data_IF_666421197637
#
_entry.id   IF_666421197637
#
_cell.length_a   1.000
_cell.length_b   1.000
_cell.length_c   1.000
_cell.angle_alpha   90.00
_cell.angle_beta   90.00
_cell.angle_gamma   90.00
#
_symmetry.space_group_name_H-M   'P 1'
#
loop_
_entity.id
_entity.type
_entity.pdbx_description
1 polymer ?
#
# COMPACT_ATOMS: atom_id res chain seq x y z
N UNK A 1 -16.32 -11.53 10.99
CA UNK A 1 -15.57 -11.02 11.58
C UNK A 1 -15.77 -10.55 13.06
N UNK A 2 -15.20 -11.24 14.38
CA UNK A 2 -15.04 -10.42 15.59
C UNK A 2 -14.02 -9.53 16.16
N UNK A 3 -13.88 -8.73 17.23
CA UNK A 3 -12.70 -8.24 17.45
C UNK A 3 -11.61 -8.36 18.17
N UNK A 4 -11.51 -9.40 18.08
CA UNK A 4 -10.24 -10.43 18.35
C UNK A 4 -9.87 -11.21 17.06
N UNK A 5 -10.47 -11.75 16.54
CA UNK A 5 -10.17 -12.16 14.86
C UNK A 5 -9.38 -10.48 14.55
N UNK A 6 -10.46 -9.46 14.39
CA UNK A 6 -9.58 -7.93 13.31
C UNK A 6 -8.00 -7.91 14.52
N UNK A 7 -8.48 -7.55 15.80
CA UNK A 7 -6.74 -7.09 16.86
C UNK A 7 -5.91 -8.23 16.05
N UNK A 8 -6.01 -9.70 15.78
CA UNK A 8 -4.93 -10.71 15.26
C UNK A 8 -4.24 -10.20 14.24
N UNK A 9 -5.29 -10.14 12.94
CA UNK A 9 -5.41 -9.51 11.55
C UNK A 9 -4.26 -8.22 11.76
N UNK A 10 -5.16 -7.42 12.69
CA UNK A 10 -4.59 -6.02 12.40
C UNK A 10 -2.83 -5.93 12.73
N UNK A 11 -2.48 -6.64 13.94
CA UNK A 11 -1.36 -7.15 14.12
C UNK A 11 -0.45 -7.96 13.05
N UNK A 12 -0.91 -9.20 12.70
CA UNK A 12 -0.33 -9.60 11.68
C UNK A 12 0.11 -9.10 9.70
N UNK A 13 -1.11 -7.90 9.41
CA UNK A 13 -0.77 -7.07 8.66
C UNK A 13 -0.08 -6.01 9.37
N UNK A 14 0.31 -4.81 9.98
CA UNK A 14 0.85 -4.54 10.59
C UNK A 14 2.65 -4.99 10.56
N UNK A 15 2.78 -6.13 10.84
CA UNK A 15 4.22 -6.88 10.72
C UNK A 15 4.63 -7.18 9.71
N UNK A 16 3.35 -7.56 8.50
CA UNK A 16 3.61 -8.50 7.49
C UNK A 16 4.08 -7.40 5.91
N UNK A 17 2.96 -6.40 6.41
CA UNK A 17 2.77 -5.16 5.07
C UNK A 17 4.66 -4.66 5.00
N UNK A 18 5.14 -4.54 5.66
CA UNK A 18 6.76 -3.46 5.48
C UNK A 18 7.66 -4.89 5.15
N UNK A 19 6.97 -6.06 5.47
CA UNK A 19 8.45 -7.16 5.24
C UNK A 19 7.90 -7.94 3.83
N UNK A 20 9.08 -8.44 3.36
CA UNK A 20 8.63 -8.74 2.10
C UNK A 20 8.66 -10.30 1.68
N UNK A 21 7.05 -10.26 2.50
CA UNK A 21 6.91 -12.10 2.92
C UNK A 21 5.31 -11.69 2.99
N UNK A 22 4.59 -11.28 1.57
CA UNK A 22 3.10 -10.93 1.57
C UNK A 22 2.00 -11.06 2.47
N UNK A 23 2.03 -10.02 2.75
CA UNK A 23 0.63 -9.66 3.80
C UNK A 23 -0.72 -10.13 3.59
N UNK A 24 -0.85 -9.29 2.20
CA UNK A 24 -2.04 -10.35 1.62
C UNK A 24 -2.60 -12.11 1.71
N UNK A 25 -1.06 -12.95 1.54
CA UNK A 25 -1.50 -14.13 1.58
C UNK A 25 -1.26 -14.53 3.47
N UNK A 26 -1.14 -13.70 4.18
CA UNK A 26 -0.83 -13.76 5.86
C UNK A 26 -2.60 -13.59 6.16
N UNK A 27 -3.30 -13.00 5.88
CA UNK A 27 -4.38 -12.18 5.86
C UNK A 27 -5.40 -13.58 5.64
N UNK A 28 -5.25 -14.21 4.23
CA UNK A 28 -5.82 -15.70 3.99
C UNK A 28 -5.07 -16.70 5.03
N UNK A 29 -4.16 -17.21 5.02
CA UNK A 29 -3.63 -18.24 5.70
C UNK A 29 -3.63 -18.01 7.11
N UNK A 30 -4.38 -16.73 7.86
CA UNK A 30 -3.88 -16.91 9.58
C UNK A 30 -5.64 -17.85 9.79
N UNK A 31 -6.59 -17.10 8.95
CA UNK A 31 -8.14 -17.32 9.46
C UNK A 31 -8.12 -19.09 9.16
N UNK A 32 -7.70 -19.44 7.85
CA UNK A 32 -7.59 -21.25 7.52
C UNK A 32 -6.93 -21.77 8.20
N UNK A 33 -5.98 -21.30 9.00
CA UNK A 33 -4.82 -22.17 9.90
C UNK A 33 -5.91 -22.61 11.23
N UNK A 34 -5.98 -21.55 11.67
CA UNK A 34 -7.00 -21.35 12.63
C UNK A 34 -8.52 -21.33 12.66
N UNK A 35 -8.59 -22.29 11.72
CA UNK A 35 -10.41 -22.46 11.28
C UNK A 35 -11.49 -21.64 11.89
N UNK A 36 -11.07 -20.28 11.65
CA UNK A 36 -11.56 -19.22 11.42
C UNK A 36 -13.04 -18.94 10.36
N UNK A 37 -14.12 -19.15 11.10
CA UNK A 37 -15.45 -18.66 9.71
C UNK A 37 -15.49 -17.39 9.86
N UNK A 38 -14.94 -16.68 9.02
CA UNK A 38 -15.02 -15.04 8.36
C UNK A 38 -15.65 -14.92 7.14
N UNK A 39 -16.91 -14.55 6.99
CA UNK A 39 -17.18 -14.06 6.09
C UNK A 39 -16.42 -13.17 5.12
N UNK A 40 -17.08 -13.75 3.63
CA UNK A 40 -15.63 -13.08 2.68
C UNK A 40 -16.07 -11.83 2.16
N UNK A 41 -16.76 -11.33 2.70
CA UNK A 41 -17.17 -9.60 2.36
C UNK A 41 -16.64 -8.95 3.60
N UNK A 42 -16.84 -9.36 4.52
CA UNK A 42 -16.35 -8.75 5.86
C UNK A 42 -14.90 -8.97 6.11
N UNK A 43 -13.86 -9.90 5.51
CA UNK A 43 -12.88 -9.97 4.94
C UNK A 43 -11.82 -9.69 3.90
N UNK A 44 -12.56 -9.13 2.94
CA UNK A 44 -12.66 -8.50 1.96
C UNK A 44 -12.63 -6.83 2.70
N UNK A 45 -13.32 -6.10 3.11
CA UNK A 45 -13.57 -4.77 3.61
C UNK A 45 -12.23 -4.80 4.72
N UNK A 46 -12.62 -5.65 5.50
CA UNK A 46 -11.42 -5.42 6.55
C UNK A 46 -9.82 -5.52 5.88
N UNK A 47 -9.34 -6.24 4.92
CA UNK A 47 -8.34 -6.30 4.12
C UNK A 47 -7.79 -4.67 3.83
N UNK A 48 -8.68 -3.78 3.09
CA UNK A 48 -8.72 -3.04 2.41
C UNK A 48 -8.30 -1.69 3.55
N UNK A 49 -9.05 -1.90 4.90
CA UNK A 49 -9.10 -1.00 6.17
C UNK A 49 -7.43 -0.88 6.79
N UNK A 50 -7.14 -2.37 6.52
CA UNK A 50 -5.66 -2.50 7.35
C UNK A 50 -5.13 -2.16 6.34
N UNK A 51 -4.86 -2.12 4.77
CA UNK A 51 -3.91 -1.70 4.22
C UNK A 51 -3.72 -0.10 4.15
N UNK A 52 -4.68 0.24 4.00
CA UNK A 52 -5.39 1.82 4.43
C UNK A 52 -4.19 2.58 5.99
N UNK A 53 -5.01 1.32 6.73
CA UNK A 53 -4.22 1.76 8.27
C UNK A 53 -2.29 1.53 7.95
N UNK A 54 -1.57 0.90 7.35
CA UNK A 54 -0.65 0.46 7.54
C UNK A 54 -0.30 1.82 6.23
N UNK A 55 -1.05 2.31 5.53
CA UNK A 55 -0.20 3.52 4.82
C UNK A 55 -0.44 4.59 5.70
N UNK A 56 -1.43 4.90 6.34
CA UNK A 56 -1.24 5.83 7.16
C UNK A 56 -0.16 5.78 8.14
N UNK A 57 0.11 4.38 8.74
CA UNK A 57 1.59 4.45 9.18
C UNK A 57 2.21 4.77 8.65
N UNK A 58 2.90 4.38 7.51
CA UNK A 58 3.93 5.17 6.60
C UNK A 58 3.71 6.39 5.92
N UNK A 59 2.75 7.14 6.07
CA UNK A 59 3.10 8.57 5.96
C UNK A 59 2.94 9.60 7.51
N UNK A 60 2.54 8.72 9.02
CA UNK A 60 3.02 9.46 9.50
C UNK A 60 4.20 9.24 10.18
N UNK A 61 5.17 8.10 9.93
CA UNK A 61 6.61 7.95 10.15
C UNK A 61 7.07 8.47 9.00
N UNK A 62 7.29 8.86 7.93
CA UNK A 62 8.04 9.55 6.93
C UNK A 62 7.45 11.45 6.93
N UNK A 63 6.29 11.32 7.58
CA UNK A 63 6.08 13.13 7.62
C UNK A 63 6.74 14.27 7.26
N UNK A 64 7.62 14.12 8.44
CA UNK A 64 8.88 15.43 8.14
C UNK A 64 9.56 15.17 6.84
N UNK A 65 9.70 14.03 6.48
CA UNK A 65 10.25 14.05 5.12
C UNK A 65 9.24 14.01 3.62
N UNK A 66 8.06 13.46 3.96
CA UNK A 66 7.34 14.59 2.99
C UNK A 66 6.99 15.50 2.63
N UNK A 67 6.84 16.10 4.13
CA UNK A 67 6.87 17.94 4.20
C UNK A 67 8.05 17.96 3.72
N UNK A 68 9.08 17.94 4.07
CA UNK A 68 10.60 18.56 3.17
C UNK A 68 10.42 18.58 1.41
N UNK A 69 9.82 17.52 1.05
CA UNK A 69 9.98 17.04 -0.40
C UNK A 69 8.74 17.87 -0.78
N UNK A 70 7.44 18.41 -0.24
CA UNK A 70 6.75 19.18 -0.41
C UNK A 70 7.20 20.69 -0.47
N UNK A 71 7.84 20.73 0.36
CA UNK A 71 8.08 22.06 0.84
C UNK A 71 9.21 22.38 -0.65
N UNK A 72 9.97 21.54 -0.76
CA UNK A 72 11.11 21.65 -1.77
C UNK A 72 10.73 22.01 -2.98
N UNK A 73 9.64 20.97 -3.58
CA UNK A 73 8.76 21.16 -4.91
C UNK A 73 8.19 22.21 -5.02
N UNK A 74 7.85 22.88 -3.79
CA UNK A 74 6.88 24.20 -3.90
C UNK A 74 7.69 25.37 -4.02
N UNK A 75 9.15 25.22 -3.32
CA UNK A 75 9.90 26.44 -3.31
C UNK A 75 10.37 26.46 -4.84
N UNK A 76 10.91 25.45 -5.20
CA UNK A 76 11.44 24.83 -6.98
C UNK A 76 10.38 25.55 -8.15
N UNK A 77 9.59 25.17 -7.96
CA UNK A 77 7.90 25.35 -8.64
C UNK A 77 7.79 27.12 -8.73
N UNK A 78 7.67 27.99 -7.68
CA UNK A 78 7.84 29.58 -7.41
C UNK A 78 9.34 30.03 -7.73
N UNK A 79 10.47 29.35 -7.21
CA UNK A 79 11.53 30.56 -8.04
C UNK A 79 11.87 29.49 -9.37
N UNK A 80 11.37 28.65 -9.55
CA UNK A 80 11.72 28.27 -11.50
C UNK A 80 13.09 27.57 -11.20
N UNK A 81 13.66 27.21 -10.15
CA UNK A 81 14.54 26.56 -9.99
C UNK A 81 14.56 25.47 -9.23
N UNK A 82 15.11 24.44 -10.73
CA UNK A 82 14.98 22.68 -9.78
C UNK A 82 16.16 22.11 -9.83
N UNK A 83 17.09 22.88 -9.45
CA UNK A 83 18.73 21.69 -8.95
C UNK A 83 19.10 22.11 -7.68
N UNK A 84 20.02 21.68 -7.78
CA UNK A 84 20.61 21.66 -6.08
C UNK A 84 19.83 21.37 -4.69
N UNK A 85 18.77 20.63 -4.71
CA UNK A 85 17.88 20.12 -3.81
C UNK A 85 17.95 18.70 -3.53
N UNK A 86 18.37 17.85 -2.32
CA UNK A 86 18.37 17.10 -2.80
C UNK A 86 17.28 15.97 -1.89
N UNK A 87 16.26 17.08 -1.19
CA UNK A 87 14.84 16.51 -1.27
C UNK A 87 13.78 16.79 -2.54
N UNK A 88 14.39 17.71 -3.45
CA UNK A 88 13.87 17.69 -4.92
C UNK A 88 13.96 16.51 -5.85
N UNK A 89 15.79 15.94 -5.79
CA UNK A 89 15.89 14.85 -6.17
C UNK A 89 15.01 13.63 -5.54
N UNK A 90 14.77 13.72 -4.27
CA UNK A 90 14.15 11.97 -3.66
C UNK A 90 12.53 12.62 -4.54
N UNK A 91 12.37 13.73 -4.12
CA UNK A 91 10.96 13.85 -5.14
C UNK A 91 10.93 13.04 -6.18
N UNK A 92 11.70 13.66 -7.17
CA UNK A 92 11.63 13.16 -8.52
C UNK A 92 12.02 11.20 -8.78
N UNK A 93 13.20 10.74 -7.71
CA UNK A 93 13.30 9.70 -7.88
C UNK A 93 11.59 8.33 -7.74
N UNK A 94 11.37 9.32 -6.37
CA UNK A 94 9.95 8.53 -5.95
C UNK A 94 8.94 8.83 -7.40
N UNK A 95 8.91 9.89 -7.68
CA UNK A 95 7.81 10.04 -9.16
C UNK A 95 8.04 8.91 -10.68
N UNK A 96 9.69 8.85 -10.47
CA UNK A 96 9.72 8.17 -11.68
C UNK A 96 10.09 6.67 -10.89
N UNK A 97 9.67 6.36 -9.94
CA UNK A 97 9.82 4.65 -9.60
C UNK A 97 8.38 4.48 -9.33
N UNK A 98 7.35 5.40 -9.23
CA UNK A 98 5.79 5.38 -9.67
C UNK A 98 5.33 5.01 -11.11
N UNK A 99 5.87 5.76 -11.45
CA UNK A 99 5.28 5.87 -13.21
C UNK A 99 5.11 4.17 -13.36
N UNK A 100 6.04 3.31 -13.31
CA UNK A 100 5.87 2.07 -13.92
C UNK A 100 5.08 0.92 -13.26
N UNK A 101 4.94 1.15 -12.29
CA UNK A 101 4.04 0.61 -11.06
C UNK A 101 2.45 1.51 -11.64
N UNK A 102 2.04 2.61 -11.77
CA UNK A 102 0.96 2.87 -12.63
C UNK A 102 0.77 2.35 -14.03
N UNK A 103 1.80 2.37 -14.81
CA UNK A 103 1.50 1.84 -16.16
C UNK A 103 1.32 0.93 -16.59
N UNK A 104 1.69 -0.57 -15.22
CA UNK A 104 1.07 -1.80 -14.99
C UNK A 104 0.06 -2.25 -14.82
N UNK A 105 -0.38 -1.04 -13.70
CA UNK A 105 -1.50 -1.38 -13.25
C UNK A 105 -2.91 -0.81 -14.02
N UNK A 106 -2.35 -0.03 -15.19
CA UNK A 106 -3.46 0.12 -15.74
C UNK A 106 -3.20 -0.36 -17.18
N UNK A 107 -2.55 -0.64 -17.33
CA UNK A 107 -2.46 -1.70 -18.88
C UNK A 107 -2.63 -3.12 -18.75
N UNK A 108 -2.33 -3.55 -17.21
CA UNK A 108 -2.95 -5.38 -16.60
C UNK A 108 -4.17 -5.03 -16.48
N UNK A 109 -4.94 -4.01 -15.68
CA UNK A 109 -6.04 -4.20 -15.54
C UNK A 109 -6.84 -4.89 -16.06
N UNK A 110 -7.21 -5.22 -17.52
CA UNK A 110 -7.82 -6.08 -17.83
C UNK A 110 -7.62 -7.37 -17.64
N UNK A 111 -6.41 -8.23 -17.59
CA UNK A 111 -5.75 -9.37 -17.45
C UNK A 111 -6.30 -9.76 -16.05
N UNK A 112 -6.02 -8.59 -15.43
CA UNK A 112 -6.07 -8.99 -13.52
C UNK A 112 -8.04 -9.07 -13.68
N UNK A 113 -8.34 -8.56 -14.23
CA UNK A 113 -10.29 -8.44 -14.39
C UNK A 113 -10.29 -9.75 -14.73
N UNK A 114 -10.35 -10.05 -15.85
CA UNK A 114 -10.77 -11.27 -16.44
C UNK A 114 -10.02 -13.01 -16.00
N UNK A 115 -8.66 -12.46 -15.24
CA UNK A 115 -8.16 -13.93 -14.51
C UNK A 115 -8.73 -13.57 -13.01
N UNK A 116 -9.79 -12.70 -12.30
CA UNK A 116 -10.57 -12.89 -10.97
C UNK A 116 -12.13 -12.75 -11.68
N UNK A 117 -12.35 -12.90 -13.04
CA UNK A 117 -13.96 -13.15 -13.38
C UNK A 117 -13.82 -14.53 -14.02
N UNK A 118 -12.55 -15.36 -14.37
CA UNK A 118 -13.06 -16.50 -14.67
C UNK A 118 -11.49 -17.22 -14.10
N UNK A 119 -11.58 -18.32 -13.02
CA UNK A 119 -10.07 -19.08 -12.35
C UNK A 119 -9.49 -20.39 -13.66
N UNK A 120 -9.97 -20.55 -14.93
CA UNK A 120 -10.23 -21.04 -15.62
C UNK A 120 -10.30 -21.12 -17.26
N UNK A 121 -9.56 -19.52 -17.53
CA UNK A 121 -9.31 -19.24 -19.14
C UNK A 121 -7.82 -18.77 -18.67
#
# INVERSE_FOLDING_TARGET
MNWFQALVLGIVQGLTEFLPVSSSAHLVLVPWVLGWDVDPEAAFVFDVLVQLGTLVAVVIYFWTDLMQMLRSTLRAAIARRWTGDANLRLTWLVVLGTIPAVAAGLLLKPVVEAAFGSPAA
#
